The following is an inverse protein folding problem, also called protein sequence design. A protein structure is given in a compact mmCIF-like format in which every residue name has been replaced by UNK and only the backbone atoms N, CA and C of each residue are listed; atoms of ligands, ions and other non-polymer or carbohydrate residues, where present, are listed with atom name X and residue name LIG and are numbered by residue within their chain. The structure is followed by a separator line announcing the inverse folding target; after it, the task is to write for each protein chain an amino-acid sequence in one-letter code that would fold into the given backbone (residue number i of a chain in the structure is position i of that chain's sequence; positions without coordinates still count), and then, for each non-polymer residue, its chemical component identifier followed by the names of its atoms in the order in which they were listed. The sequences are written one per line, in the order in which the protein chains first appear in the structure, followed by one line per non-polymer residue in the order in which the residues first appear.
data_IF_015482845143
#
_entry.id   IF_015482845143
#
_cell.length_a   1.000
_cell.length_b   1.000
_cell.length_c   1.000
_cell.angle_alpha   90.00
_cell.angle_beta   90.00
_cell.angle_gamma   90.00
#
_symmetry.space_group_name_H-M   'P 1'
#
loop_
_entity.id
_entity.type
_entity.pdbx_description
1 polymer ?
#
# COMPACT_ATOMS: atom_id res chain seq x y z
N UNK A 1 15.39 17.58 -2.85
CA UNK A 1 13.94 17.03 -2.47
C UNK A 1 13.33 16.91 -0.71
N UNK A 2 12.56 16.96 -0.76
CA UNK A 2 12.15 17.17 0.44
C UNK A 2 11.75 15.26 0.42
N UNK A 3 11.56 15.20 2.11
CA UNK A 3 11.09 14.14 3.07
C UNK A 3 9.82 13.50 1.74
N UNK A 4 8.76 14.38 2.20
CA UNK A 4 7.65 14.25 1.28
C UNK A 4 7.74 13.58 -0.12
N UNK A 5 8.41 14.77 -0.36
CA UNK A 5 8.57 14.40 -2.22
C UNK A 5 9.19 12.87 -2.44
N UNK A 6 10.23 12.25 -1.49
CA UNK A 6 10.93 11.27 -1.52
C UNK A 6 10.02 10.16 -0.86
N UNK A 7 9.01 10.26 -0.34
CA UNK A 7 8.05 9.45 0.11
C UNK A 7 7.22 8.79 -0.84
N UNK A 8 6.83 10.46 -2.06
CA UNK A 8 5.83 10.33 -3.09
C UNK A 8 6.58 9.23 -4.03
N UNK A 9 7.82 9.80 -4.27
CA UNK A 9 8.53 9.07 -5.17
C UNK A 9 8.59 7.31 -4.88
N UNK A 10 8.78 6.95 -3.86
CA UNK A 10 9.41 5.43 -3.78
C UNK A 10 7.33 5.05 -3.48
N UNK A 11 6.71 5.83 -3.41
CA UNK A 11 5.34 5.54 -3.38
C UNK A 11 4.82 4.62 -4.93
N UNK A 12 5.39 5.89 -6.11
CA UNK A 12 4.88 5.55 -7.61
C UNK A 12 5.74 4.33 -7.84
N UNK A 13 7.12 4.65 -7.79
CA UNK A 13 8.20 3.29 -7.85
C UNK A 13 7.33 1.53 -7.86
N UNK A 14 6.71 1.62 -6.66
CA UNK A 14 6.23 0.45 -6.16
C UNK A 14 4.64 -0.01 -7.20
N UNK A 15 4.24 1.17 -7.85
CA UNK A 15 3.33 0.49 -8.91
C UNK A 15 3.89 -0.42 -10.11
N UNK A 16 5.11 -0.31 -10.11
CA UNK A 16 5.77 -1.31 -11.10
C UNK A 16 6.03 -2.82 -10.36
N UNK A 17 5.35 -2.86 -9.54
CA UNK A 17 5.51 -4.18 -8.90
C UNK A 17 3.93 -4.58 -9.17
N UNK A 18 2.87 -3.66 -9.20
CA UNK A 18 1.98 -4.39 -9.79
C UNK A 18 1.15 -4.72 -10.99
N UNK A 19 1.69 -5.89 -11.30
CA UNK A 19 1.65 -6.81 -12.86
C UNK A 19 -0.03 -7.78 -12.50
N UNK A 20 -0.72 -7.67 -11.82
CA UNK A 20 -1.49 -8.64 -11.67
C UNK A 20 -2.72 -8.05 -11.22
N UNK A 21 -4.26 -8.87 -11.93
CA UNK A 21 -5.50 -8.51 -11.75
C UNK A 21 -5.77 -8.93 -10.27
N UNK A 22 -4.69 -9.41 -9.27
CA UNK A 22 -5.25 -9.67 -7.80
C UNK A 22 -5.36 -8.63 -7.18
N UNK A 23 -5.19 -9.29 -5.66
CA UNK A 23 -5.70 -8.37 -4.23
C UNK A 23 -4.29 -8.15 -3.95
N UNK A 24 -4.38 -6.58 -3.80
CA UNK A 24 -3.20 -5.74 -3.04
C UNK A 24 -2.83 -5.16 -1.66
N UNK A 25 -2.20 -6.00 -0.88
CA UNK A 25 -2.08 -5.99 0.87
C UNK A 25 -1.33 -4.05 0.75
N UNK A 26 -1.63 -3.46 1.52
CA UNK A 26 -1.56 -2.41 1.71
C UNK A 26 -1.19 -1.93 3.51
N UNK A 27 -0.27 -1.55 3.33
CA UNK A 27 0.22 -0.62 5.01
C UNK A 27 -0.55 0.09 5.56
N UNK A 28 0.08 0.51 6.01
CA UNK A 28 -0.39 2.34 7.28
C UNK A 28 0.67 3.46 7.34
N UNK A 29 0.48 4.80 7.09
CA UNK A 29 1.31 5.77 7.44
C UNK A 29 1.21 6.27 6.03
N UNK A 30 2.08 7.75 6.74
CA UNK A 30 2.37 9.14 5.60
C UNK A 30 2.86 8.29 4.40
N UNK A 31 3.85 7.64 3.72
CA UNK A 31 4.12 7.11 2.65
C UNK A 31 3.15 6.09 2.00
N UNK A 32 2.20 5.24 2.65
CA UNK A 32 1.54 4.30 2.36
C UNK A 32 0.16 5.38 1.93
N UNK A 33 -0.24 6.14 2.27
CA UNK A 33 -0.90 7.42 2.13
C UNK A 33 -1.01 7.65 0.51
N UNK A 34 0.50 8.33 0.04
CA UNK A 34 1.01 8.28 -1.06
C UNK A 34 0.84 6.96 -2.12
N UNK A 35 1.16 5.99 -1.85
CA UNK A 35 0.64 4.67 -2.50
C UNK A 35 -0.67 4.64 -2.60
N UNK A 36 -1.49 4.76 -1.55
CA UNK A 36 -3.50 4.59 -2.02
C UNK A 36 -3.48 5.56 -3.36
N UNK A 37 -2.81 7.03 -2.85
CA UNK A 37 -3.27 7.86 -4.28
C UNK A 37 -2.65 7.47 -5.75
N UNK A 38 -1.34 6.82 -5.22
CA UNK A 38 -0.88 5.83 -7.01
C UNK A 38 -1.64 5.15 -7.77
N UNK A 39 -1.94 3.69 -6.49
CA UNK A 39 -2.50 3.11 -6.49
C UNK A 39 -4.16 3.25 -7.12
N UNK A 40 -4.77 4.14 -6.58
CA UNK A 40 -5.76 4.58 -7.51
C UNK A 40 -6.20 5.50 -8.89
N UNK A 41 -4.68 5.76 -9.26
CA UNK A 41 -4.78 5.64 -11.02
C UNK A 41 -4.39 4.78 -11.51
N UNK A 42 -4.35 3.58 -11.05
CA UNK A 42 -4.11 2.09 -11.65
C UNK A 42 -5.53 1.12 -11.12
N UNK A 43 -6.16 1.83 -10.48
CA UNK A 43 -7.26 0.81 -10.08
C UNK A 43 -8.08 0.00 -10.71
N UNK A 44 -8.26 -0.05 -12.23
CA UNK A 44 -8.77 -1.16 -12.91
C UNK A 44 -8.50 -2.27 -13.18
N UNK A 45 -7.15 -2.23 -12.91
CA UNK A 45 -5.77 -3.71 -13.09
C UNK A 45 -5.35 -4.06 -11.99
N UNK A 46 -6.49 -4.27 -10.76
CA UNK A 46 -6.41 -4.75 -9.40
C UNK A 46 -8.05 -5.10 -9.54
N UNK A 47 -8.09 -6.69 -8.59
CA UNK A 47 -9.65 -7.21 -7.53
C UNK A 47 -9.75 -5.48 -7.07
N UNK A 48 -8.77 -5.48 -5.86
CA UNK A 48 -9.27 -4.70 -4.56
C UNK A 48 -7.94 -4.88 -3.60
N UNK A 49 -8.15 -4.23 -2.96
CA UNK A 49 -7.15 -4.52 -1.98
C UNK A 49 -7.45 -4.97 -0.47
N UNK A 50 -6.24 -5.45 -0.05
CA UNK A 50 -6.62 -6.05 1.71
C UNK A 50 -5.95 -4.73 2.79
N UNK A 51 -6.62 -4.22 3.66
CA UNK A 51 -5.79 -3.03 4.33
C UNK A 51 -5.56 -3.52 5.94
N UNK A 52 -3.97 -2.97 6.39
CA UNK A 52 -3.84 -3.47 7.73
C UNK A 52 -4.73 -1.96 8.90
N UNK A 53 -4.73 -1.23 8.33
CA UNK A 53 -5.74 -0.20 9.52
C UNK A 53 -7.19 0.65 8.64
N UNK A 54 -7.31 0.99 9.61
CA UNK A 54 -9.02 1.82 9.45
C UNK A 54 -8.70 2.71 8.74
N UNK A 55 -7.66 3.31 9.03
CA UNK A 55 -7.05 4.59 8.18
C UNK A 55 -6.94 4.72 6.64
N UNK A 56 -5.94 3.74 6.39
CA UNK A 56 -5.59 2.95 4.83
C UNK A 56 -7.27 2.80 4.31
N UNK A 57 -8.24 1.88 5.36
CA UNK A 57 -9.57 1.28 4.47
C UNK A 57 -10.37 2.38 3.89
N UNK A 58 -10.44 3.84 4.81
CA UNK A 58 -11.24 4.82 4.34
C UNK A 58 -10.71 5.50 3.56
N UNK A 59 -9.16 5.46 3.28
CA UNK A 59 -8.34 6.20 1.89
C UNK A 59 -9.00 5.62 0.67
N UNK A 60 -8.85 4.09 0.47
CA UNK A 60 -8.97 2.83 -0.12
C UNK A 60 -10.50 3.02 -0.87
N UNK A 61 -11.44 3.44 0.17
CA UNK A 61 -12.74 3.42 -0.05
C UNK A 61 -13.03 4.96 -0.66
N UNK A 62 -12.54 5.82 -0.34
CA UNK A 62 -12.68 7.27 -0.57
C UNK A 62 -12.52 7.46 -2.44
N UNK A 63 -11.14 6.20 -2.74
CA UNK A 63 -10.60 6.94 -3.89
C UNK A 63 -11.36 5.10 -5.31
N UNK A 64 -12.51 4.78 -4.06
CA UNK A 64 -13.39 3.78 -5.04
C UNK A 64 -13.12 2.29 -5.18
N UNK A 65 -11.15 2.05 -4.51
CA UNK A 65 -11.12 0.77 -4.26
C UNK A 65 -11.98 -0.38 -3.48
N UNK A 66 -11.88 -1.26 -4.09
CA UNK A 66 -12.90 -2.51 -2.61
C UNK A 66 -11.92 -3.02 -2.19
N UNK A 67 -12.41 -2.76 -0.39
CA UNK A 67 -11.56 -3.34 0.20
C UNK A 67 -12.35 -4.33 0.82
N UNK A 68 -11.35 -5.71 1.09
CA UNK A 68 -11.85 -7.01 1.37
C UNK A 68 -11.32 -7.20 2.84
N UNK A 69 -12.09 -8.05 3.74
CA UNK A 69 -11.33 -8.74 4.86
C UNK A 69 -10.36 -9.93 4.45
N UNK A 70 -9.12 -9.94 5.34
CA UNK A 70 -8.50 -11.04 5.07
C UNK A 70 -8.36 -12.66 4.91
N UNK A 71 -9.68 -12.60 5.78
CA UNK A 71 -10.58 -13.57 5.97
C UNK A 71 -11.13 -14.68 4.69
N UNK A 72 -11.49 -13.55 3.71
CA UNK A 72 -12.45 -13.55 2.99
C UNK A 72 -11.49 -13.52 1.35
N UNK A 73 -10.12 -13.44 1.63
CA UNK A 73 -9.26 -13.47 0.83
C UNK A 73 -8.22 -15.11 0.00
N UNK A 74 -7.82 -15.57 -0.91
CA UNK A 74 -7.29 -16.60 -0.31
C UNK A 74 -6.02 -16.40 -0.80
N UNK A 75 -5.23 -15.58 -1.27
CA UNK A 75 -4.10 -14.63 -1.48
C UNK A 75 -3.86 -13.89 -1.45
N UNK A 76 -2.69 -12.93 -1.25
CA UNK A 76 -2.56 -11.47 -1.34
C UNK A 76 -1.34 -11.25 -2.33
N UNK A 77 -1.55 -10.63 -3.78
CA UNK A 77 -0.24 -10.71 -4.51
C UNK A 77 0.76 -10.04 -4.09
N UNK A 78 0.66 -9.27 -3.48
CA UNK A 78 2.04 -8.32 -3.12
C UNK A 78 1.43 -7.48 -1.66
N UNK A 79 2.48 -7.25 -0.81
CA UNK A 79 1.81 -6.47 0.28
C UNK A 79 3.12 -4.71 0.49
N UNK A 80 2.73 -4.07 0.16
CA UNK A 80 3.15 -2.76 -0.21
C UNK A 80 2.75 -1.70 1.48
N UNK A 81 4.09 -1.55 2.27
CA UNK A 81 3.88 -0.54 3.37
C UNK A 81 5.42 -0.05 3.81
N UNK A 82 5.26 0.81 4.65
CA UNK A 82 6.19 1.79 4.94
C UNK A 82 7.19 1.09 6.23
N UNK A 83 8.21 1.46 6.55
CA UNK A 83 8.88 1.17 7.96
C UNK A 83 9.56 2.28 8.58
N UNK A 84 10.06 2.35 10.01
CA UNK A 84 10.42 2.87 10.43
C UNK A 84 11.92 3.21 10.97
N UNK A 85 12.30 1.82 10.84
CA UNK A 85 14.02 1.58 10.46
C UNK A 85 13.55 0.57 9.43
N UNK A 86 15.56 -0.40 8.82
CA UNK A 86 15.54 -0.84 7.76
C UNK A 86 16.78 -0.91 7.92
N UNK A 87 17.54 -1.75 8.55
CA UNK A 87 18.78 -2.14 7.93
C UNK A 87 19.62 -2.89 6.67
N UNK A 88 20.91 -2.94 6.49
CA UNK A 88 21.00 -3.60 5.19
C UNK A 88 21.22 -4.56 4.76
N UNK A 89 19.93 -5.68 5.69
CA UNK A 89 19.61 -6.55 5.28
C UNK A 89 18.33 -6.74 5.30
N UNK A 90 17.85 -5.77 4.65
CA UNK A 90 16.06 -5.61 4.70
C UNK A 90 15.28 -6.21 6.21
N UNK A 91 16.08 -6.37 7.16
CA UNK A 91 15.19 -6.23 8.51
C UNK A 91 14.87 -5.30 8.67
N UNK A 92 13.43 -5.14 9.48
CA UNK A 92 12.82 -3.91 9.43
C UNK A 92 12.12 -3.81 10.90
N UNK A 93 12.08 -2.44 11.77
CA UNK A 93 11.20 -1.95 12.70
C UNK A 93 9.91 -1.67 12.05
N UNK A 94 8.85 -1.78 12.52
CA UNK A 94 7.90 -1.37 12.31
C UNK A 94 6.60 -1.06 13.66
N UNK A 95 5.67 -0.18 13.50
CA UNK A 95 4.69 -0.03 14.95
C UNK A 95 4.88 1.48 15.51
N UNK A 96 5.86 2.17 14.84
CA UNK A 96 5.64 3.75 14.81
C UNK A 96 4.08 4.47 15.37
N UNK A 97 3.67 4.07 14.00
CA UNK A 97 2.05 4.49 13.74
C UNK A 97 0.96 4.11 14.68
#
# INVERSE_FOLDING_TARGET
MTADEMKKQAAYAALEHINTDGIVGVGTGSTVNHFIDALATIKGRIEGAVSSSIVSTKRLEEHGIHVFDLNEVSSVAVYVDGADESNHFLQLIKGGG
#
